data_IF_099273721785
#
_entry.id   IF_099273721785
#
_cell.length_a   1.000
_cell.length_b   1.000
_cell.length_c   1.000
_cell.angle_alpha   90.00
_cell.angle_beta   90.00
_cell.angle_gamma   90.00
#
_symmetry.space_group_name_H-M   'P 1'
#
loop_
_entity.id
_entity.type
_entity.pdbx_description
1 polymer ?
#
# COMPACT_ATOMS: atom_id res chain seq x y z
N UNK A 1 2.83 9.92 14.27
CA UNK A 1 1.36 11.08 14.41
C UNK A 1 0.36 10.67 14.96
N UNK A 2 0.05 11.18 16.15
CA UNK A 2 -1.40 10.91 16.23
C UNK A 2 -1.93 12.62 16.38
N UNK A 3 -3.36 12.43 15.46
CA UNK A 3 -4.05 13.36 15.57
C UNK A 3 -5.21 13.38 14.49
N UNK A 4 -6.55 14.24 15.28
CA UNK A 4 -7.91 13.80 15.51
C UNK A 4 -8.72 13.93 13.31
N UNK A 5 -9.33 12.98 13.19
CA UNK A 5 -9.81 12.55 11.71
C UNK A 5 -9.90 14.38 11.20
N UNK A 6 -9.88 14.22 10.28
CA UNK A 6 -9.93 15.77 9.50
C UNK A 6 -8.73 16.46 9.34
N UNK A 7 -7.36 16.15 9.91
CA UNK A 7 -6.39 17.05 10.30
C UNK A 7 -5.39 16.56 9.67
N UNK A 8 -5.70 16.11 8.21
CA UNK A 8 -5.08 16.06 6.89
C UNK A 8 -4.23 14.70 7.13
N UNK A 9 -4.21 13.59 7.47
CA UNK A 9 -3.51 12.63 7.66
C UNK A 9 -3.47 11.11 6.71
N UNK A 10 -4.88 11.24 6.24
CA UNK A 10 -4.64 10.35 4.61
C UNK A 10 -4.12 11.46 3.91
N UNK A 11 -3.94 12.68 3.62
CA UNK A 11 -3.38 13.13 2.64
C UNK A 11 -1.71 13.22 2.61
N UNK A 12 -0.99 13.16 4.34
CA UNK A 12 0.08 13.36 3.99
C UNK A 12 0.32 11.83 4.01
N UNK A 13 -0.48 10.73 4.27
CA UNK A 13 0.30 9.08 3.80
C UNK A 13 -0.06 9.39 2.64
N UNK A 14 -0.42 9.56 1.64
CA UNK A 14 -0.52 9.72 0.07
C UNK A 14 0.81 10.43 -0.52
N UNK A 15 1.23 11.34 0.20
CA UNK A 15 2.54 12.15 0.00
C UNK A 15 3.62 11.27 0.21
N UNK A 16 3.71 10.74 1.69
CA UNK A 16 5.06 9.66 1.69
C UNK A 16 4.85 8.70 0.63
N UNK A 17 3.53 7.90 0.46
CA UNK A 17 3.81 6.97 -0.78
C UNK A 17 4.54 7.09 -1.86
N UNK A 18 3.57 8.56 -2.95
CA UNK A 18 4.62 9.03 -3.64
C UNK A 18 5.68 9.15 -3.81
N UNK A 19 6.50 10.09 -2.50
CA UNK A 19 7.72 9.39 -2.26
C UNK A 19 8.68 8.36 -2.43
N UNK A 20 8.11 7.12 -1.83
CA UNK A 20 8.62 6.14 -2.32
C UNK A 20 8.05 5.80 -3.93
N UNK A 21 7.08 5.50 -4.27
CA UNK A 21 6.66 5.41 -5.46
C UNK A 21 7.90 6.18 -6.90
N UNK A 22 8.09 7.48 -6.65
CA UNK A 22 8.83 8.41 -7.13
C UNK A 22 10.60 7.95 -6.90
N UNK A 23 11.14 7.68 -6.10
CA UNK A 23 12.58 7.58 -5.64
C UNK A 23 13.07 6.35 -6.33
N UNK A 24 12.45 5.20 -6.27
CA UNK A 24 13.19 3.56 -7.09
C UNK A 24 11.59 2.98 -7.29
N UNK A 25 12.79 2.01 -7.90
CA UNK A 25 11.07 0.84 -8.20
C UNK A 25 11.67 -0.58 -7.06
N UNK A 26 12.09 -0.15 -6.13
CA UNK A 26 12.70 -1.27 -5.14
C UNK A 26 12.40 -1.06 -3.63
N UNK A 27 11.57 0.39 -3.39
CA UNK A 27 11.14 0.75 -2.48
C UNK A 27 9.65 0.26 -2.39
N UNK A 28 9.60 -0.18 -0.99
CA UNK A 28 8.20 -0.95 -0.41
C UNK A 28 7.30 0.08 0.60
N UNK A 29 6.37 0.59 0.55
CA UNK A 29 4.96 1.14 1.23
C UNK A 29 4.13 0.36 1.78
N UNK A 30 4.31 0.20 3.12
CA UNK A 30 3.08 -0.69 3.81
C UNK A 30 2.19 0.28 4.58
N UNK A 31 0.92 -0.05 3.95
CA UNK A 31 -0.72 0.76 4.27
C UNK A 31 -1.36 -0.23 5.27
N UNK A 32 -1.52 -0.48 6.47
CA UNK A 32 -2.24 -1.08 7.49
C UNK A 32 -3.31 -0.51 7.58
N UNK A 33 -4.75 -0.56 6.96
CA UNK A 33 -5.82 -0.04 6.95
C UNK A 33 -6.63 -1.04 8.23
N UNK A 34 -7.10 -0.46 9.25
CA UNK A 34 -7.79 -0.94 10.26
C UNK A 34 -9.17 -1.52 9.83
N UNK A 35 -9.69 -1.80 8.71
CA UNK A 35 -10.94 -2.47 8.04
C UNK A 35 -10.34 -2.92 6.79
N UNK A 36 -11.28 -3.87 6.80
CA UNK A 36 -11.12 -4.84 4.78
C UNK A 36 -12.18 -3.39 4.40
N UNK A 37 -12.89 -2.99 4.47
CA UNK A 37 -13.90 -1.78 3.83
C UNK A 37 -12.63 -0.82 3.38
N UNK A 38 -12.06 -0.58 4.31
CA UNK A 38 -11.04 0.55 4.17
C UNK A 38 -9.95 0.03 3.20
N UNK A 39 -9.31 -1.01 3.45
CA UNK A 39 -8.56 -1.75 2.77
C UNK A 39 -8.95 -1.65 0.70
N UNK A 40 -10.06 -2.05 0.93
CA UNK A 40 -10.42 -1.68 -0.56
C UNK A 40 -10.48 -0.23 -1.23
N UNK A 41 -11.01 1.11 0.01
CA UNK A 41 -11.16 2.13 -0.68
C UNK A 41 -10.05 2.41 -0.69
N UNK A 42 -8.83 2.15 0.18
CA UNK A 42 -7.58 2.67 0.09
C UNK A 42 -6.84 2.56 -1.60
N UNK A 43 -6.88 0.99 -1.44
CA UNK A 43 -6.49 0.31 -2.56
C UNK A 43 -6.59 0.82 -4.14
N UNK A 44 -7.99 1.42 -4.22
CA UNK A 44 -8.85 1.87 -5.09
C UNK A 44 -8.16 3.05 -5.57
N UNK A 45 -8.27 4.15 -4.13
CA UNK A 45 -7.32 5.79 -3.87
C UNK A 45 -5.94 5.49 -4.78
N UNK A 46 -4.91 4.71 -4.53
CA UNK A 46 -3.92 4.17 -4.78
C UNK A 46 -3.61 4.61 -6.35
N UNK A 47 -4.44 3.47 -6.98
CA UNK A 47 -4.65 3.19 -8.32
C UNK A 47 -5.04 4.78 -8.81
N UNK A 48 -6.49 5.08 -8.19
CA UNK A 48 -6.71 6.33 -9.22
C UNK A 48 -6.06 7.32 -8.78
N UNK A 49 -4.78 7.60 -7.99
CA UNK A 49 -4.02 8.42 -7.64
C UNK A 49 -2.73 8.52 -8.90
N UNK A 50 -2.31 7.10 -8.72
CA UNK A 50 -1.06 7.08 -8.70
C UNK A 50 -0.65 5.67 -10.26
N UNK A 51 -1.95 5.50 -11.05
CA UNK A 51 -2.34 4.86 -12.55
C UNK A 51 -1.24 5.08 -13.58
N UNK A 52 -0.62 6.40 -13.41
CA UNK A 52 -0.04 7.09 -13.99
C UNK A 52 1.90 6.35 -13.95
N UNK A 53 2.24 5.76 -12.83
CA UNK A 53 3.40 4.77 -12.55
C UNK A 53 3.37 4.02 -13.61
N UNK A 54 4.99 3.86 -14.09
CA UNK A 54 5.29 2.59 -15.13
C UNK A 54 6.08 2.02 -14.50
N UNK A 55 6.07 0.67 -14.49
CA UNK A 55 7.09 -0.20 -14.42
C UNK A 55 7.74 -0.69 -15.71
N UNK A 56 9.21 -0.81 -15.82
CA UNK A 56 10.37 -1.43 -16.68
C UNK A 56 9.39 -3.07 -17.24
N UNK A 57 9.63 -3.50 -18.29
CA UNK A 57 8.83 -4.84 -18.35
C UNK A 57 9.62 -5.94 -17.95
N UNK A 58 11.09 -5.87 -17.60
CA UNK A 58 12.42 -6.24 -16.71
C UNK A 58 12.07 -6.70 -15.30
N UNK A 59 11.06 -5.76 -14.81
CA UNK A 59 10.73 -5.96 -13.46
C UNK A 59 9.35 -6.51 -13.23
N UNK A 60 8.90 -7.66 -12.21
CA UNK A 60 7.69 -7.86 -11.80
C UNK A 60 7.53 -7.34 -10.60
N UNK A 61 6.71 -5.82 -10.98
CA UNK A 61 6.23 -5.07 -9.34
C UNK A 61 4.83 -4.64 -10.35
N UNK A 62 3.99 -4.70 -9.12
CA UNK A 62 2.91 -3.86 -9.30
C UNK A 62 2.96 -2.75 -8.93
N UNK A 63 2.00 -1.65 -9.17
CA UNK A 63 1.72 -0.55 -8.78
C UNK A 63 1.12 -0.77 -7.10
N UNK A 64 0.42 -1.34 -6.95
CA UNK A 64 -0.27 -1.66 -5.57
C UNK A 64 -0.93 -3.05 -5.85
N UNK A 65 -0.56 -3.64 -3.97
CA UNK A 65 -0.89 -5.06 -4.04
C UNK A 65 -1.82 -4.89 -2.55
N UNK A 66 -2.64 -5.97 -2.20
CA UNK A 66 -3.74 -6.31 -1.37
C UNK A 66 -3.76 -7.69 -0.59
N UNK A 67 -3.24 -7.30 0.95
CA UNK A 67 -2.92 -8.63 1.72
C UNK A 67 -4.21 -8.76 2.51
N UNK A 68 -5.15 -9.59 2.94
CA UNK A 68 -6.05 -9.75 3.78
C UNK A 68 -6.08 -11.39 3.71
N UNK A 69 -6.77 -12.25 4.58
CA UNK A 69 -6.98 -13.56 4.74
C UNK A 69 -7.54 -14.39 4.03
N UNK A 70 -8.76 -13.85 3.22
CA UNK A 70 -9.63 -14.40 2.17
C UNK A 70 -9.12 -13.78 1.20
N UNK A 71 -8.34 -12.86 0.69
CA UNK A 71 -8.21 -12.34 -0.47
C UNK A 71 -6.63 -11.54 -0.54
N UNK A 72 -5.87 -11.83 -1.31
CA UNK A 72 -4.57 -11.64 -1.63
C UNK A 72 -4.00 -11.14 -2.64
N UNK A 73 -3.62 -9.89 -3.60
CA UNK A 73 -3.15 -10.08 -4.86
C UNK A 73 -1.87 -9.14 -4.65
N UNK A 74 -1.07 -10.01 -5.60
CA UNK A 74 0.73 -8.95 -5.36
C UNK A 74 1.34 -8.64 -4.20
N UNK A 75 0.47 -9.78 -2.72
CA UNK A 75 1.32 -9.42 -1.78
C UNK A 75 2.70 -8.93 -1.29
N UNK A 76 3.12 -9.76 -2.02
CA UNK A 76 4.81 -9.64 -2.13
C UNK A 76 5.80 -8.80 -3.47
N UNK A 77 4.74 -8.65 -4.63
CA UNK A 77 5.27 -7.87 -5.61
C UNK A 77 4.94 -6.48 -6.06
N UNK A 78 4.54 -5.86 -5.24
CA UNK A 78 4.17 -4.33 -5.12
C UNK A 78 4.90 -3.73 -4.88
N UNK A 79 4.91 -2.39 -4.98
CA UNK A 79 5.76 -1.00 -4.06
C UNK A 79 4.53 -0.68 -3.00
N UNK A 80 3.31 -0.49 -2.91
CA UNK A 80 2.44 -0.37 -1.97
C UNK A 80 1.56 -1.55 -1.57
N UNK A 81 2.30 -2.11 -0.34
CA UNK A 81 1.39 -3.13 0.13
C UNK A 81 0.05 -2.87 1.21
N UNK A 82 -1.32 -2.92 0.65
CA UNK A 82 -2.22 -1.99 1.74
C UNK A 82 -2.63 -3.85 2.18
N UNK A 83 -2.66 -3.70 3.75
CA UNK A 83 -3.08 -4.93 4.53
C UNK A 83 -3.72 -4.44 5.90
N UNK A 84 -4.16 -5.39 6.77
CA UNK A 84 -4.98 -5.27 8.25
C UNK A 84 -3.61 -5.89 8.87
N UNK A 85 -4.24 -5.30 10.14
CA UNK A 85 -3.33 -5.28 11.49
C UNK A 85 -3.02 -7.21 11.60
N UNK A 86 -4.24 -8.02 11.39
CA UNK A 86 -3.44 -9.65 11.68
C UNK A 86 -3.03 -10.34 10.93
N UNK A 87 -3.25 -9.70 9.51
CA UNK A 87 -2.10 -10.15 8.40
C UNK A 87 -0.77 -9.59 8.62
N UNK A 88 -0.57 -8.74 9.16
CA UNK A 88 0.61 -7.61 9.21
C UNK A 88 1.56 -8.30 9.84
N UNK A 89 1.08 -9.04 11.10
CA UNK A 89 1.68 -9.62 12.52
C UNK A 89 2.18 -11.03 11.58
N UNK A 90 1.22 -11.20 10.72
CA UNK A 90 1.81 -12.84 10.38
C UNK A 90 2.63 -13.07 9.30
N UNK A 91 2.88 -11.83 7.96
CA UNK A 91 4.16 -11.27 7.91
C UNK A 91 5.45 -10.85 8.19
N UNK A 92 5.40 -10.32 9.57
CA UNK A 92 6.74 -9.96 10.68
C UNK A 92 6.94 -11.31 10.66
N UNK A 93 6.42 -12.48 11.36
CA UNK A 93 6.76 -13.65 11.60
C UNK A 93 7.10 -14.53 10.60
N UNK A 94 7.24 -14.56 9.38
CA UNK A 94 7.90 -14.93 8.08
C UNK A 94 9.27 -14.33 8.00
N UNK A 95 10.23 -13.37 8.33
CA UNK A 95 10.96 -13.29 8.31
C UNK A 95 12.36 -13.57 9.12
#
# INVERSE_FOLDING_TARGET
VCAPTSSGKTFICYYAMEKVLRQSHDGVAVYVAPTKALLNQVSAEIYSRFSSKTYPSTVRVELAGTFAKEFSEYPMNCQVLVTIPEVFEQIRHLR
#
